data_IF_904410587547
#
_entry.id   IF_904410587547
#
_cell.length_a   1.000
_cell.length_b   1.000
_cell.length_c   1.000
_cell.angle_alpha   90.00
_cell.angle_beta   90.00
_cell.angle_gamma   90.00
#
_symmetry.space_group_name_H-M   'P 1'
#
loop_
_entity.id
_entity.type
_entity.pdbx_description
1 polymer ?
#
# COMPACT_ATOMS: atom_id res chain seq x y z
N UNK A 1 17.82 -4.78 7.70
CA UNK A 1 16.36 -4.15 7.49
C UNK A 1 16.17 -3.32 8.19
N UNK A 2 16.88 -1.74 7.18
CA UNK A 2 16.55 -0.71 7.65
C UNK A 2 15.50 -0.24 7.53
N UNK A 3 14.47 0.98 8.00
CA UNK A 3 13.16 1.85 7.82
C UNK A 3 12.94 2.12 6.63
N UNK A 4 13.90 2.06 5.43
CA UNK A 4 13.60 2.61 4.47
C UNK A 4 14.01 1.34 3.33
N UNK A 5 14.50 0.23 3.72
CA UNK A 5 14.36 -1.12 2.75
C UNK A 5 13.07 -1.43 3.06
N UNK A 6 12.53 -1.06 4.58
CA UNK A 6 11.01 -1.58 4.78
C UNK A 6 9.82 -1.20 3.71
N UNK A 7 10.34 -0.03 3.59
CA UNK A 7 9.15 0.74 2.86
C UNK A 7 9.36 0.22 1.42
N UNK A 8 10.65 0.19 0.71
CA UNK A 8 10.79 0.00 -0.88
C UNK A 8 9.95 -1.45 -0.79
N UNK A 9 10.01 -2.54 0.03
CA UNK A 9 9.44 -3.63 0.06
C UNK A 9 8.13 -3.80 -0.04
N UNK A 10 7.41 -2.55 0.90
CA UNK A 10 6.11 -2.08 1.04
C UNK A 10 5.45 -1.61 -0.52
N UNK A 11 6.39 -0.89 -0.68
CA UNK A 11 5.77 0.20 -2.23
C UNK A 11 5.65 -1.51 -3.29
N UNK A 12 7.35 -1.91 -3.73
CA UNK A 12 7.40 -2.94 -4.27
C UNK A 12 5.93 -4.20 -4.33
N UNK A 13 5.67 -4.52 -3.43
CA UNK A 13 4.30 -4.91 -2.77
C UNK A 13 3.50 -4.50 -3.37
N UNK A 14 2.75 -3.06 -3.40
CA UNK A 14 1.71 -2.55 -3.76
C UNK A 14 1.71 -2.34 -5.10
N UNK A 15 3.01 -2.11 -5.85
CA UNK A 15 3.26 -2.33 -7.32
C UNK A 15 2.80 -3.38 -7.93
N UNK A 16 2.99 -4.79 -7.20
CA UNK A 16 2.86 -5.58 -7.71
C UNK A 16 1.19 -6.35 -7.45
N UNK A 17 0.59 -5.27 -6.68
CA UNK A 17 -0.41 -5.64 -6.21
C UNK A 17 -1.67 -4.84 -7.00
N UNK A 18 -0.92 -3.54 -7.82
CA UNK A 18 -1.67 -2.97 -9.24
C UNK A 18 -1.98 -1.71 -8.13
N UNK A 19 -1.31 -1.61 -7.16
CA UNK A 19 -1.80 -0.01 -6.52
C UNK A 19 -0.54 1.17 -7.43
N UNK A 20 -1.94 1.95 -7.81
CA UNK A 20 -1.13 2.83 -8.81
C UNK A 20 -0.44 4.11 -7.93
N UNK A 21 -1.00 4.51 -6.94
CA UNK A 21 -0.30 5.68 -6.33
C UNK A 21 0.59 5.30 -5.49
N UNK A 22 1.04 3.57 -5.06
CA UNK A 22 2.43 2.85 -4.30
C UNK A 22 3.50 3.75 -3.83
N UNK A 23 3.98 4.24 -5.31
CA UNK A 23 5.11 5.26 -4.68
C UNK A 23 5.51 6.62 -4.35
N UNK A 24 3.90 7.24 -3.97
CA UNK A 24 3.57 7.95 -3.54
C UNK A 24 3.38 8.24 -1.91
N UNK A 25 2.47 6.89 -1.69
CA UNK A 25 2.32 6.75 -0.50
C UNK A 25 3.52 6.10 0.76
N UNK A 26 3.00 6.26 2.20
CA UNK A 26 3.61 5.82 3.56
C UNK A 26 3.53 5.13 3.42
N UNK A 27 4.62 4.22 4.44
CA UNK A 27 4.66 2.92 5.10
C UNK A 27 2.74 2.32 5.37
N UNK A 28 2.32 3.27 6.44
CA UNK A 28 1.43 2.86 7.12
C UNK A 28 0.23 2.98 5.96
N UNK A 29 0.19 3.67 4.89
CA UNK A 29 -0.84 3.68 3.77
C UNK A 29 -0.64 2.55 3.40
N UNK A 30 0.49 2.01 2.52
CA UNK A 30 0.78 0.62 2.09
C UNK A 30 0.42 -0.50 2.98
N UNK A 31 0.45 -0.58 4.19
CA UNK A 31 0.18 -1.20 5.03
C UNK A 31 -1.36 -1.43 5.19
N UNK A 32 -2.02 -0.68 5.35
CA UNK A 32 -3.26 -0.41 5.56
C UNK A 32 -4.31 -0.78 3.63
N UNK A 33 -3.43 -0.59 2.65
CA UNK A 33 -3.99 -0.98 1.08
C UNK A 33 -4.09 -2.54 1.07
N UNK A 34 -2.59 -3.35 1.74
CA UNK A 34 -2.43 -4.04 1.54
C UNK A 34 -3.46 -5.13 1.88
N UNK A 35 -3.48 -4.48 3.53
CA UNK A 35 -4.53 -5.36 4.12
C UNK A 35 -5.50 -5.40 3.84
N UNK A 36 -6.32 -4.33 3.24
CA UNK A 36 -7.58 -4.25 2.86
C UNK A 36 -7.75 -5.53 1.22
N UNK A 37 -6.42 -5.36 0.28
CA UNK A 37 -6.50 -6.64 -0.41
C UNK A 37 -6.54 -7.75 -0.04
N UNK A 38 -5.79 -8.31 0.82
CA UNK A 38 -5.88 -9.19 1.60
C UNK A 38 -7.65 -9.79 2.22
N UNK A 39 -7.98 -8.84 2.37
CA UNK A 39 -9.93 -9.02 2.25
C UNK A 39 -10.72 -9.48 1.04
N UNK A 40 -9.86 -8.88 0.23
CA UNK A 40 -10.53 -9.47 -0.95
C UNK A 40 -11.04 -7.72 -1.48
N UNK A 41 -10.50 -6.59 -1.11
CA UNK A 41 -10.62 -5.27 -1.46
C UNK A 41 -9.97 -5.17 -3.01
N UNK A 42 -10.41 -4.32 -4.19
CA UNK A 42 -9.98 -3.80 -5.20
C UNK A 42 -9.13 -2.80 -4.83
N UNK A 43 -7.99 -2.91 -5.61
CA UNK A 43 -6.80 -2.06 -5.55
C UNK A 43 -7.06 -0.73 -5.36
N UNK A 44 -8.23 -0.12 -6.32
CA UNK A 44 -8.40 0.91 -6.35
C UNK A 44 -8.87 1.55 -5.07
N UNK A 45 -9.79 1.01 -4.79
CA UNK A 45 -10.98 0.86 -3.23
C UNK A 45 -9.87 1.00 -1.86
N UNK A 46 -9.03 0.23 -2.42
CA UNK A 46 -7.93 0.20 -1.02
C UNK A 46 -7.02 0.97 -0.85
N UNK A 47 -6.54 1.34 -1.93
CA UNK A 47 -5.81 2.36 -2.22
C UNK A 47 -6.17 4.21 -1.42
N UNK A 48 -7.67 4.16 -2.02
CA UNK A 48 -8.16 5.71 -1.66
C UNK A 48 -8.70 5.12 0.20
N UNK A 49 -8.89 4.02 0.37
CA UNK A 49 -8.96 4.25 1.96
C UNK A 49 -8.11 3.67 2.50
N UNK A 50 -7.03 3.87 2.17
CA UNK A 50 -5.38 3.98 2.93
C UNK A 50 -5.50 5.37 3.21
N UNK A 51 -5.63 6.09 2.14
CA UNK A 51 -5.12 7.92 1.45
C UNK A 51 -6.03 8.42 2.24
N UNK A 52 -7.53 8.08 2.34
CA UNK A 52 -8.55 8.59 3.21
C UNK A 52 -8.64 8.90 4.82
N UNK A 53 -8.09 7.74 5.45
CA UNK A 53 -7.39 7.18 6.64
C UNK A 53 -5.85 8.03 7.26
N UNK A 54 -4.93 8.16 6.29
CA UNK A 54 -3.60 8.68 6.86
C UNK A 54 -3.66 10.40 7.13
#
# INVERSE_FOLDING_TARGET
>A
MTDTERLQELRRRGEAAGIAGCAEMTADELRAALGLMSKGVDAETAERAAVERS
#
